data_IF_072201629859
#
_entry.id   IF_072201629859
#
_cell.length_a   1.000
_cell.length_b   1.000
_cell.length_c   1.000
_cell.angle_alpha   90.00
_cell.angle_beta   90.00
_cell.angle_gamma   90.00
#
_symmetry.space_group_name_H-M   'P 1'
#
loop_
_entity.id
_entity.type
_entity.pdbx_description
1 polymer ?
#
# COMPACT_ATOMS: atom_id res chain seq x y z
N UNK A 1 -7.46 3.59 21.58
CA UNK A 1 -8.29 3.66 20.58
C UNK A 1 -9.71 3.25 21.34
N UNK A 2 -10.90 4.24 20.69
CA UNK A 2 -12.77 4.02 20.68
C UNK A 2 -12.54 3.29 19.76
N UNK A 3 -13.90 2.44 20.14
CA UNK A 3 -14.90 1.97 19.32
C UNK A 3 -16.18 2.96 18.98
N UNK A 4 -16.39 2.82 17.87
CA UNK A 4 -18.21 4.18 17.05
C UNK A 4 -18.86 2.69 16.46
N UNK A 5 -20.06 2.80 16.69
CA UNK A 5 -20.94 2.08 15.87
C UNK A 5 -22.06 3.22 15.78
N UNK A 6 -21.76 3.24 14.23
CA UNK A 6 -23.34 4.46 13.38
C UNK A 6 -24.11 3.82 12.76
N UNK A 7 -25.30 4.28 12.13
CA UNK A 7 -26.06 3.59 10.97
C UNK A 7 -25.07 4.69 10.45
N UNK A 8 -25.18 4.57 9.16
CA UNK A 8 -24.98 4.96 7.73
C UNK A 8 -26.10 4.53 6.65
N UNK A 9 -26.01 5.22 5.50
CA UNK A 9 -27.22 5.70 4.84
C UNK A 9 -26.37 5.89 3.48
N UNK A 10 -26.77 5.38 2.58
CA UNK A 10 -26.39 5.45 1.04
C UNK A 10 -27.37 5.38 0.28
N UNK A 11 -27.31 5.84 -1.27
CA UNK A 11 -28.50 6.20 -2.25
C UNK A 11 -29.70 4.62 -2.39
N UNK A 12 -28.99 3.20 -1.67
CA UNK A 12 -29.43 2.03 -1.99
C UNK A 12 -30.24 1.39 -0.93
N UNK A 13 -29.09 1.35 0.46
CA UNK A 13 -28.70 1.08 1.50
C UNK A 13 -28.53 0.98 2.76
N UNK A 14 -28.98 1.12 4.34
CA UNK A 14 -28.61 1.67 4.97
C UNK A 14 -27.94 0.25 6.07
N UNK A 15 -26.67 0.06 7.16
CA UNK A 15 -26.14 -0.88 7.47
C UNK A 15 -25.03 -0.22 9.09
N UNK A 16 -25.20 -0.53 9.73
CA UNK A 16 -23.90 -0.14 11.18
C UNK A 16 -22.55 -0.11 10.39
N UNK A 17 -22.03 1.06 10.74
CA UNK A 17 -20.34 1.70 10.59
C UNK A 17 -20.08 0.86 11.83
N UNK A 18 -18.83 0.22 11.77
CA UNK A 18 -17.98 0.04 12.89
C UNK A 18 -16.75 0.72 12.58
N UNK A 19 -16.23 1.85 13.90
CA UNK A 19 -14.81 2.49 13.28
C UNK A 19 -14.18 2.39 14.45
N UNK A 20 -13.20 2.50 14.40
CA UNK A 20 -12.03 2.75 15.42
C UNK A 20 -11.57 3.99 15.72
N UNK A 21 -11.28 5.07 16.27
CA UNK A 21 -10.56 6.14 16.87
C UNK A 21 -9.39 5.76 17.41
N UNK A 22 -8.56 6.09 16.53
CA UNK A 22 -7.17 5.90 16.82
C UNK A 22 -6.10 7.04 17.18
N UNK A 23 -5.29 7.10 17.54
CA UNK A 23 -4.43 8.23 17.58
C UNK A 23 -3.87 7.38 16.70
N UNK A 24 -3.01 8.55 15.06
CA UNK A 24 -2.52 8.16 14.29
C UNK A 24 -1.08 8.36 14.78
N UNK A 25 -0.42 9.02 15.87
CA UNK A 25 1.09 9.06 16.46
C UNK A 25 1.95 7.43 16.73
N UNK A 26 0.77 6.66 17.17
CA UNK A 26 0.92 5.30 17.34
C UNK A 26 0.00 4.34 17.31
N UNK A 27 -1.27 4.16 17.82
CA UNK A 27 -2.32 3.41 17.99
C UNK A 27 -2.28 2.76 16.64
N UNK A 28 -2.58 3.81 15.97
CA UNK A 28 -2.84 3.27 14.21
C UNK A 28 -1.69 2.24 13.75
N UNK A 29 -0.86 3.10 13.82
CA UNK A 29 0.33 2.44 12.85
C UNK A 29 0.82 1.00 13.78
N UNK A 30 0.62 0.98 15.24
CA UNK A 30 1.05 -0.52 15.71
C UNK A 30 -0.07 -2.11 14.89
N UNK A 31 -1.08 -1.38 14.48
CA UNK A 31 -2.12 -2.16 13.77
C UNK A 31 -2.06 -2.42 12.51
N UNK A 32 -0.72 -1.90 11.73
CA UNK A 32 -0.43 -1.73 10.19
C UNK A 32 0.14 -3.01 10.09
N UNK A 33 -0.34 -3.92 9.17
CA UNK A 33 -0.27 -5.39 8.81
C UNK A 33 0.05 -5.49 7.52
N UNK A 34 1.06 -4.25 7.06
CA UNK A 34 1.84 -3.99 5.99
C UNK A 34 2.97 -5.25 5.40
N UNK A 35 3.60 -4.93 5.99
CA UNK A 35 4.98 -5.79 6.13
C UNK A 35 5.34 -6.72 7.13
N UNK A 36 5.95 -7.63 7.09
CA UNK A 36 6.15 -9.00 8.06
C UNK A 36 7.27 -8.49 9.20
N UNK A 37 6.40 -7.96 10.49
CA UNK A 37 7.76 -7.64 11.56
C UNK A 37 8.41 -8.43 11.79
N UNK A 38 9.13 -9.60 11.60
CA UNK A 38 10.14 -10.35 10.72
C UNK A 38 11.92 -9.32 10.33
N UNK A 39 11.43 -8.36 9.25
CA UNK A 39 11.88 -7.45 8.45
C UNK A 39 12.76 -6.85 9.26
N UNK A 40 14.11 -6.18 8.71
CA UNK A 40 15.08 -5.66 9.63
C UNK A 40 14.48 -4.30 10.49
N UNK A 41 15.03 -3.90 11.20
CA UNK A 41 14.17 -2.57 11.56
C UNK A 41 14.54 -1.75 11.13
N UNK A 42 15.74 -1.32 10.26
CA UNK A 42 15.40 0.44 9.18
C UNK A 42 14.22 -0.29 7.90
N UNK A 43 14.01 -1.33 7.91
CA UNK A 43 12.75 -1.44 6.65
C UNK A 43 11.59 -1.08 7.46
N UNK A 44 11.71 -1.92 8.83
CA UNK A 44 10.03 -1.33 9.43
C UNK A 44 9.98 -0.37 9.99
N UNK A 45 10.93 0.57 10.45
CA UNK A 45 10.75 2.10 10.69
C UNK A 45 10.15 2.95 9.41
N UNK A 46 11.17 2.99 8.23
CA UNK A 46 10.72 3.11 6.85
C UNK A 46 9.12 3.08 6.17
N UNK A 47 8.75 1.75 6.68
CA UNK A 47 7.06 1.38 6.93
C UNK A 47 6.14 2.15 7.87
N UNK A 48 6.73 2.68 9.08
CA UNK A 48 6.05 3.25 9.77
C UNK A 48 5.73 4.27 9.48
N UNK A 49 6.95 5.27 9.03
CA UNK A 49 6.94 6.86 8.30
C UNK A 49 6.33 7.25 7.27
N UNK A 50 6.16 5.72 6.24
CA UNK A 50 5.40 5.86 5.15
C UNK A 50 3.92 5.74 5.39
N UNK A 51 3.52 4.94 6.27
CA UNK A 51 2.55 4.62 6.44
C UNK A 51 1.44 6.06 7.52
N UNK A 52 2.58 6.12 8.04
CA UNK A 52 2.14 7.28 8.83
C UNK A 52 1.87 8.74 7.96
N UNK A 53 2.88 8.56 7.10
CA UNK A 53 2.86 9.98 6.64
C UNK A 53 1.43 9.95 5.18
N UNK A 54 0.89 8.63 4.80
CA UNK A 54 0.28 8.29 3.82
C UNK A 54 -1.26 8.35 4.73
N UNK A 55 -1.10 8.08 5.53
CA UNK A 55 -2.89 7.92 7.04
C UNK A 55 -2.74 9.91 6.79
N UNK A 56 -1.99 10.50 6.96
CA UNK A 56 -2.05 12.32 7.32
C UNK A 56 -2.39 12.92 5.98
N UNK A 57 -2.53 12.38 4.84
CA UNK A 57 -2.84 12.45 3.78
C UNK A 57 -4.55 12.38 3.29
N UNK A 58 -5.30 11.40 4.40
CA UNK A 58 -6.14 10.97 4.23
C UNK A 58 -7.30 11.86 5.35
N UNK A 59 -6.64 12.49 6.59
CA UNK A 59 -7.73 13.31 7.34
C UNK A 59 -8.37 14.28 7.08
N UNK A 60 -8.36 14.82 5.98
CA UNK A 60 -9.21 15.97 5.74
C UNK A 60 -9.95 16.03 4.58
N UNK A 61 -10.60 14.53 4.70
CA UNK A 61 -11.62 14.22 4.69
C UNK A 61 -12.63 12.71 5.30
N UNK A 62 -13.49 12.98 5.60
CA UNK A 62 -14.69 11.76 6.24
C UNK A 62 -15.36 11.26 5.11
N UNK A 63 -15.05 10.05 4.68
CA UNK A 63 -16.12 9.36 3.72
C UNK A 63 -17.40 9.09 4.71
N UNK A 64 -18.57 9.20 3.73
CA UNK A 64 -19.96 9.08 3.98
C UNK A 64 -20.38 7.94 4.25
N UNK A 65 -19.55 6.81 3.49
CA UNK A 65 -20.04 5.38 3.13
C UNK A 65 -19.26 4.67 4.34
N UNK A 66 -18.39 5.19 5.57
CA UNK A 66 -18.09 4.70 6.68
C UNK A 66 -18.18 5.22 7.54
N UNK A 67 -18.15 6.62 7.71
CA UNK A 67 -18.14 8.07 9.01
C UNK A 67 -16.56 7.33 9.29
N UNK A 68 -15.54 7.23 8.05
CA UNK A 68 -13.80 7.07 8.81
C UNK A 68 -12.87 7.80 7.40
N UNK A 69 -12.27 8.08 7.76
CA UNK A 69 -10.98 8.82 6.90
C UNK A 69 -10.56 7.39 6.24
N UNK A 70 -9.85 6.42 6.58
CA UNK A 70 -9.14 5.15 6.54
C UNK A 70 -10.20 3.77 6.44
N UNK A 71 -9.81 3.12 5.29
CA UNK A 71 -10.42 2.24 5.30
C UNK A 71 -9.35 0.93 5.83
N UNK A 72 -9.66 -0.43 6.66
CA UNK A 72 -9.31 -1.37 6.84
C UNK A 72 -8.09 -2.02 6.28
N UNK A 73 -8.75 -2.09 4.92
CA UNK A 73 -8.29 -2.95 3.62
C UNK A 73 -7.11 -2.18 2.66
N UNK A 74 -6.94 -3.24 1.69
CA UNK A 74 -5.92 -2.75 0.69
C UNK A 74 -6.45 -1.57 0.05
N UNK A 75 -7.50 -0.78 -0.02
CA UNK A 75 -8.00 0.66 -0.62
C UNK A 75 -7.35 1.70 0.04
N UNK A 76 -7.13 1.44 1.09
CA UNK A 76 -5.88 2.56 1.72
C UNK A 76 -4.91 1.45 2.35
N UNK A 77 -4.81 0.90 3.50
CA UNK A 77 -3.65 0.70 3.90
C UNK A 77 -4.21 -0.58 5.21
N UNK A 78 -3.09 -1.99 4.95
CA UNK A 78 -3.89 -2.99 5.50
C UNK A 78 -3.94 -2.96 6.98
N UNK A 79 -4.79 -2.94 7.71
CA UNK A 79 -4.69 -2.69 8.69
C UNK A 79 -5.98 -3.75 9.78
N UNK A 80 -4.73 -4.71 10.28
CA UNK A 80 -5.02 -6.03 10.83
C UNK A 80 -4.79 -5.89 12.70
N UNK A 81 -5.03 -4.95 12.96
CA UNK A 81 -5.19 -3.97 14.34
C UNK A 81 -4.38 -4.67 15.51
N UNK A 82 -4.85 -5.40 16.60
CA UNK A 82 -4.62 -5.62 17.54
C UNK A 82 -3.77 -6.98 17.41
N UNK A 83 -4.36 -7.97 16.55
CA UNK A 83 -3.28 -8.63 15.80
C UNK A 83 -1.85 -8.40 15.46
N UNK A 84 -1.60 -7.86 15.22
CA UNK A 84 -0.48 -7.23 14.61
C UNK A 84 0.58 -7.08 16.12
N UNK A 85 -0.05 -6.28 16.79
CA UNK A 85 0.64 -6.01 18.65
C UNK A 85 0.63 -7.43 19.31
N UNK A 86 0.04 -8.24 19.33
CA UNK A 86 -0.05 -9.93 19.58
C UNK A 86 0.87 -10.63 19.04
N UNK A 87 1.61 -10.05 18.12
CA UNK A 87 2.44 -10.79 17.21
C UNK A 87 3.36 -12.24 18.13
N UNK A 88 3.16 -13.16 18.48
CA UNK A 88 3.82 -13.83 20.09
C UNK A 88 5.11 -13.43 20.09
N UNK A 89 6.17 -13.44 18.53
CA UNK A 89 7.76 -13.22 18.49
C UNK A 89 7.79 -11.67 18.11
N UNK A 90 7.31 -11.33 16.73
CA UNK A 90 7.83 -10.38 16.12
C UNK A 90 6.94 -8.85 16.54
N UNK A 91 5.53 -8.99 17.14
CA UNK A 91 4.77 -7.52 17.80
C UNK A 91 5.54 -7.15 18.02
N UNK A 92 6.44 -7.23 18.88
CA UNK A 92 7.16 -6.11 19.62
C UNK A 92 8.24 -5.85 19.22
N UNK A 93 8.98 -6.06 18.02
CA UNK A 93 10.02 -5.62 16.79
C UNK A 93 9.10 -4.47 15.88
N UNK A 94 7.96 -4.92 15.37
CA UNK A 94 7.57 -3.96 14.98
C UNK A 94 6.76 -2.85 16.13
N UNK A 95 6.40 -2.91 16.81
CA UNK A 95 6.10 -1.42 17.87
C UNK A 95 7.25 -0.55 18.27
N UNK A 96 8.36 -1.51 18.82
CA UNK A 96 9.42 -0.61 18.85
C UNK A 96 10.05 0.29 17.87
N UNK A 97 10.28 -0.50 16.37
CA UNK A 97 10.31 -0.06 15.23
C UNK A 97 9.34 1.54 14.94
N UNK A 98 7.81 0.96 15.08
CA UNK A 98 6.74 2.36 15.70
C UNK A 98 7.84 3.50 16.43
N UNK A 99 7.75 3.10 18.05
CA UNK A 99 8.32 4.06 18.44
C UNK A 99 9.86 4.35 18.31
N UNK A 100 10.73 4.05 17.55
CA UNK A 100 11.89 4.60 17.03
C UNK A 100 11.43 5.49 16.24
N UNK A 101 10.43 6.01 15.49
CA UNK A 101 10.06 7.24 14.77
C UNK A 101 9.52 8.37 15.18
N UNK A 102 9.34 8.34 16.74
CA UNK A 102 9.01 9.37 17.52
C UNK A 102 10.34 10.11 17.37
N UNK A 103 10.25 11.53 17.42
CA UNK A 103 10.60 12.78 18.33
C UNK A 103 10.82 13.32 19.35
N UNK A 104 9.27 13.15 19.96
CA UNK A 104 8.95 13.67 21.37
C UNK A 104 7.32 12.58 21.54
N UNK A 105 6.75 13.27 23.03
CA UNK A 105 5.47 12.35 23.51
C UNK A 105 4.52 12.66 22.18
N UNK A 106 4.53 13.93 21.20
CA UNK A 106 3.65 14.41 20.29
C UNK A 106 3.88 14.22 18.83
N UNK A 107 4.82 14.15 18.45
CA UNK A 107 5.64 14.23 17.16
C UNK A 107 6.56 12.93 17.03
N UNK A 108 6.29 12.86 15.60
CA UNK A 108 7.09 11.80 15.10
C UNK A 108 7.67 12.06 13.31
N UNK A 109 8.46 11.15 12.87
CA UNK A 109 8.51 10.96 11.69
C UNK A 109 7.79 10.81 10.64
N UNK A 110 7.49 11.79 9.39
CA UNK A 110 6.92 11.85 8.00
C UNK A 110 7.43 12.43 6.81
N UNK A 111 7.43 12.20 6.03
CA UNK A 111 7.63 12.65 5.05
C UNK A 111 7.21 13.91 4.19
N UNK A 112 7.78 14.89 3.86
CA UNK A 112 7.24 16.05 3.77
C UNK A 112 7.64 16.57 2.40
N UNK A 113 7.18 17.25 1.57
CA UNK A 113 8.03 18.11 0.28
C UNK A 113 7.03 19.47 0.38
N UNK A 114 7.53 20.12 0.27
CA UNK A 114 6.77 21.81 0.36
C UNK A 114 5.74 22.09 1.39
N UNK A 115 6.54 21.46 2.25
CA UNK A 115 5.53 22.33 3.76
C UNK A 115 4.71 21.05 3.96
N UNK A 116 4.24 20.01 3.02
CA UNK A 116 2.80 19.35 3.16
C UNK A 116 3.59 17.53 2.89
N UNK A 117 2.61 16.95 3.94
CA UNK A 117 2.89 15.31 3.72
C UNK A 117 2.63 15.01 2.40
N UNK A 118 3.47 14.35 1.86
CA UNK A 118 3.25 13.65 0.58
C UNK A 118 3.00 12.56 0.22
N UNK A 119 2.30 12.40 -1.10
CA UNK A 119 1.86 10.62 -1.34
C UNK A 119 2.71 9.86 -1.39
N UNK A 120 2.78 9.23 -0.17
CA UNK A 120 3.78 8.01 0.35
C UNK A 120 3.11 6.67 -0.22
N UNK A 121 2.87 6.40 -1.39
CA UNK A 121 2.80 5.43 -2.10
C UNK A 121 4.20 4.01 -1.88
N UNK A 122 3.24 2.67 -1.73
CA UNK A 122 4.30 1.59 -1.64
C UNK A 122 3.61 0.27 -2.06
N UNK A 123 4.81 -0.55 -2.35
CA UNK A 123 4.07 -1.56 -2.48
C UNK A 123 4.81 -2.81 -2.64
N UNK A 124 4.81 -4.27 -2.82
CA UNK A 124 5.20 -5.07 -2.48
C UNK A 124 6.89 -5.92 -2.83
N UNK A 125 7.05 -5.57 -4.37
CA UNK A 125 8.50 -5.37 -5.23
C UNK A 125 7.72 -5.00 -6.35
N UNK A 126 8.89 -4.53 -7.09
CA UNK A 126 8.86 -3.49 -7.88
C UNK A 126 9.25 -4.17 -9.20
N UNK A 127 10.18 -5.41 -9.35
CA UNK A 127 10.68 -5.91 -10.34
C UNK A 127 11.45 -5.22 -11.39
N UNK A 128 12.64 -4.61 -10.31
CA UNK A 128 13.90 -4.26 -10.66
C UNK A 128 14.24 -2.51 -10.49
N UNK A 129 13.23 -2.15 -10.81
CA UNK A 129 12.79 -0.14 -11.06
C UNK A 129 11.28 -0.29 -10.37
N UNK A 130 11.13 1.07 -9.26
CA UNK A 130 9.49 1.60 -9.22
C UNK A 130 9.40 2.41 -10.10
N UNK A 131 7.76 2.66 -10.20
CA UNK A 131 7.18 3.13 -11.70
C UNK A 131 7.12 4.65 -11.22
N UNK A 132 6.66 5.49 -12.29
CA UNK A 132 6.47 6.87 -12.43
C UNK A 132 4.80 6.89 -11.82
N UNK A 133 4.58 8.06 -11.36
CA UNK A 133 3.18 7.93 -11.35
C UNK A 133 2.18 8.20 -11.96
N UNK A 134 3.24 8.90 -13.04
CA UNK A 134 2.54 9.49 -14.09
C UNK A 134 2.08 7.80 -15.13
N UNK A 135 2.97 6.69 -15.30
CA UNK A 135 2.52 6.17 -16.03
C UNK A 135 1.62 4.83 -15.57
N UNK A 136 1.64 5.24 -14.11
CA UNK A 136 0.74 4.46 -13.39
C UNK A 136 -0.96 4.72 -13.38
N UNK A 137 -0.86 6.21 -12.88
CA UNK A 137 -2.52 6.92 -12.51
C UNK A 137 -1.91 7.75 -13.20
N UNK A 138 -1.62 8.69 -14.22
CA UNK A 138 -2.09 9.89 -15.15
C UNK A 138 -1.10 11.30 -14.52
N UNK A 139 -1.38 11.41 -12.33
CA UNK A 139 -1.21 12.44 -12.02
C UNK A 139 0.99 12.51 -12.27
N UNK A 140 1.61 13.73 -11.65
CA UNK A 140 2.72 13.87 -12.15
C UNK A 140 3.00 14.42 -10.43
N UNK A 141 3.62 13.94 -9.70
CA UNK A 141 4.74 14.48 -8.52
C UNK A 141 6.28 14.56 -8.91
N UNK A 142 6.87 15.43 -8.24
CA UNK A 142 8.41 15.51 -8.16
C UNK A 142 9.06 14.32 -7.45
N UNK A 143 8.53 14.06 -6.42
CA UNK A 143 8.86 12.78 -5.69
C UNK A 143 8.60 11.48 -5.62
N UNK A 144 7.63 11.46 -6.81
CA UNK A 144 6.85 10.07 -7.44
C UNK A 144 7.61 9.57 -9.12
N UNK A 145 8.53 9.61 -9.04
CA UNK A 145 9.64 9.11 -10.32
C UNK A 145 10.03 7.76 -10.38
N UNK A 146 10.04 7.16 -11.20
CA UNK A 146 10.97 5.97 -11.23
C UNK A 146 12.33 5.78 -10.89
N UNK A 147 12.53 4.98 -9.96
CA UNK A 147 13.99 4.71 -9.75
C UNK A 147 14.63 3.29 -9.56
N UNK A 148 15.61 2.83 -10.13
CA UNK A 148 16.17 1.48 -9.85
C UNK A 148 15.98 1.08 -8.72
N UNK A 149 15.90 -0.43 -8.54
CA UNK A 149 15.57 -1.48 -7.27
C UNK A 149 16.31 -2.36 -7.96
N UNK A 150 17.49 -2.70 -7.41
CA UNK A 150 18.46 -4.04 -7.82
C UNK A 150 17.97 -4.82 -6.64
N UNK A 151 17.59 -4.53 -5.93
CA UNK A 151 17.10 -5.80 -4.44
C UNK A 151 16.18 -6.63 -4.89
N UNK A 152 14.93 -5.96 -5.42
CA UNK A 152 14.34 -6.60 -5.92
C UNK A 152 14.40 -7.59 -6.64
N UNK A 153 15.40 -7.77 -7.74
CA UNK A 153 15.88 -8.91 -8.70
C UNK A 153 16.71 -9.77 -7.87
N UNK A 154 17.22 -9.58 -6.33
CA UNK A 154 17.97 -10.41 -5.93
C UNK A 154 17.10 -11.63 -5.35
N UNK A 155 17.41 -13.22 -5.69
CA UNK A 155 16.45 -14.17 -5.16
C UNK A 155 16.55 -14.09 -4.19
N UNK A 156 17.74 -14.15 -3.38
CA UNK A 156 17.82 -13.96 -1.77
C UNK A 156 17.38 -13.19 -0.75
N UNK A 157 17.02 -11.89 -1.35
CA UNK A 157 16.36 -10.72 -0.76
C UNK A 157 14.81 -11.08 -1.01
N UNK A 158 14.44 -10.93 -1.96
CA UNK A 158 13.13 -11.28 -2.24
C UNK A 158 12.48 -12.82 -3.38
N UNK A 159 13.25 -13.72 -2.49
CA UNK A 159 12.66 -15.11 -2.89
C UNK A 159 11.79 -15.55 -3.72
N UNK A 160 10.81 -14.86 -3.34
CA UNK A 160 9.02 -15.03 -3.89
C UNK A 160 8.77 -13.98 -4.90
N UNK A 161 9.61 -13.22 -5.49
CA UNK A 161 9.12 -12.06 -6.16
C UNK A 161 10.29 -11.77 -7.38
N UNK A 162 11.50 -12.11 -6.52
CA UNK A 162 12.34 -11.56 -7.62
C UNK A 162 12.33 -12.58 -9.21
N UNK A 163 11.12 -13.30 -9.14
CA UNK A 163 10.87 -14.15 -10.35
C UNK A 163 9.90 -15.18 -10.33
N UNK A 164 8.97 -14.79 -11.19
CA UNK A 164 7.80 -15.86 -10.74
C UNK A 164 6.51 -16.06 -11.72
N UNK A 165 5.90 -16.87 -12.30
CA UNK A 165 5.00 -17.08 -13.43
C UNK A 165 4.25 -17.33 -12.80
N UNK A 166 2.91 -17.10 -13.63
CA UNK A 166 1.45 -17.44 -13.35
C UNK A 166 0.65 -17.71 -14.68
N UNK A 167 0.24 -19.10 -14.79
CA UNK A 167 -0.51 -19.57 -15.88
C UNK A 167 -1.60 -19.12 -16.04
N UNK A 168 -2.28 -18.72 -17.34
CA UNK A 168 -3.77 -17.89 -17.28
C UNK A 168 -4.27 -18.80 -18.57
N UNK A 169 -5.74 -19.01 -18.01
CA UNK A 169 -6.21 -19.78 -18.88
C UNK A 169 -6.79 -19.50 -20.35
N UNK A 170 -6.75 -20.20 -21.60
CA UNK A 170 -6.96 -19.79 -22.79
C UNK A 170 -8.66 -18.64 -22.59
N UNK A 171 -9.55 -18.87 -21.82
CA UNK A 171 -10.45 -18.73 -21.58
C UNK A 171 -10.40 -17.20 -21.20
N UNK A 172 -9.38 -16.93 -20.01
CA UNK A 172 -9.61 -15.71 -19.51
C UNK A 172 -8.50 -14.71 -20.49
N UNK A 173 -7.14 -15.29 -21.47
CA UNK A 173 -7.23 -14.54 -22.08
C UNK A 173 -8.21 -13.81 -22.85
N UNK A 174 -8.55 -14.84 -23.63
CA UNK A 174 -9.81 -14.41 -24.61
C UNK A 174 -11.37 -13.20 -24.12
N UNK A 175 -11.76 -13.28 -22.91
CA UNK A 175 -12.47 -12.59 -22.14
C UNK A 175 -11.80 -11.64 -21.94
N UNK A 176 -10.30 -11.63 -21.80
CA UNK A 176 -9.73 -10.42 -20.94
C UNK A 176 -9.69 -9.39 -22.31
N UNK A 177 -9.32 -9.77 -23.52
CA UNK A 177 -9.01 -8.62 -24.69
C UNK A 177 -10.38 -9.14 -25.96
N UNK A 178 -11.99 -9.09 -25.12
CA UNK A 178 -12.87 -9.75 -25.72
C UNK A 178 -12.90 -10.47 -27.62
N UNK A 179 -12.37 -11.35 -27.13
CA UNK A 179 -12.18 -11.97 -28.63
C UNK A 179 -12.48 -13.35 -28.11
N UNK A 180 -13.16 -14.26 -28.98
CA UNK A 180 -13.19 -15.95 -29.14
C UNK A 180 -12.27 -16.40 -28.28
N UNK A 181 -11.05 -16.10 -29.41
CA UNK A 181 -9.47 -17.11 -28.83
C UNK A 181 -8.57 -16.67 -28.73
N UNK A 182 -7.52 -16.46 -28.42
CA UNK A 182 -5.80 -15.74 -28.42
C UNK A 182 -5.21 -16.67 -28.66
N UNK A 183 -4.43 -16.85 -30.05
CA UNK A 183 -3.75 -17.59 -30.82
C UNK A 183 -2.57 -17.08 -30.69
N UNK A 184 -2.10 -15.43 -30.29
CA UNK A 184 -1.05 -14.39 -30.23
C UNK A 184 -1.22 -13.85 -29.18
N UNK A 185 0.07 -12.86 -28.60
CA UNK A 185 -0.08 -11.77 -28.01
C UNK A 185 0.82 -11.04 -27.98
N UNK A 186 0.62 -9.92 -28.33
CA UNK A 186 2.40 -9.20 -28.02
C UNK A 186 2.45 -7.95 -27.41
N UNK A 187 3.74 -7.51 -26.34
CA UNK A 187 3.73 -6.19 -26.07
C UNK A 187 4.10 -5.36 -27.06
N UNK A 188 2.86 -4.49 -27.32
CA UNK A 188 3.27 -3.08 -28.06
C UNK A 188 4.37 -1.68 -27.45
N UNK A 189 3.94 -1.38 -26.71
CA UNK A 189 4.85 -0.92 -25.52
C UNK A 189 4.76 -1.14 -24.09
N UNK A 190 5.78 -0.33 -23.32
CA UNK A 190 6.63 -0.39 -22.16
C UNK A 190 6.95 1.19 -21.58
N UNK A 191 6.69 1.54 -20.32
CA UNK A 191 7.01 2.69 -19.81
C UNK A 191 8.57 2.56 -19.45
N UNK A 192 9.14 4.04 -19.20
CA UNK A 192 10.75 3.51 -18.94
C UNK A 192 11.19 2.51 -17.84
N UNK A 193 10.27 2.53 -17.09
CA UNK A 193 10.42 1.41 -16.17
C UNK A 193 10.07 0.22 -16.14
N UNK A 194 10.16 -0.18 -17.69
CA UNK A 194 9.46 -2.12 -18.28
C UNK A 194 8.44 -2.42 -17.91
N UNK A 195 7.32 -1.06 -17.57
CA UNK A 195 6.19 -1.82 -17.24
C UNK A 195 5.50 -2.29 -18.63
N UNK A 196 4.66 -2.73 -18.85
CA UNK A 196 3.68 -3.03 -19.97
C UNK A 196 2.78 -1.65 -19.76
N UNK A 197 2.61 -1.26 -21.31
CA UNK A 197 1.35 -0.17 -21.38
C UNK A 197 0.93 -0.19 -22.57
N UNK A 198 1.03 -1.16 -23.79
CA UNK A 198 -0.07 -1.95 -24.07
C UNK A 198 0.62 -3.31 -24.80
N UNK A 199 -0.66 -4.26 -24.59
CA UNK A 199 -0.87 -5.42 -25.64
C UNK A 199 -1.52 -5.35 -26.45
N UNK A 200 -1.44 -6.25 -27.18
CA UNK A 200 -2.40 -6.44 -28.46
C UNK A 200 -2.37 -8.03 -28.63
N UNK A 201 -3.46 -8.59 -28.83
CA UNK A 201 -3.73 -10.17 -28.92
C UNK A 201 -4.45 -10.57 -30.07
N UNK A 202 -4.29 -11.55 -30.83
CA UNK A 202 -4.65 -11.84 -32.19
C UNK A 202 -5.13 -13.19 -31.97
#
# INVERSE_FOLDING_TARGET
GQIVIKSVSNAVSSYLAVTNILRLHDEYLWGIGEVPSSWPPAALEAQAITARTYALTKLSRVRTECDCQIYSTTVDQNFVGYSKEIERIYGIKWKEAVNRTFVDENSALVIIFEGKPINAFYSSSSGGSTQDVKDVWGSSFAYLQGVPDPWSLDPKINPRYANWERQVSQKDMATAFGLDSVKSFRVDSRSKTESALLITAF
#
